data_IF_056469349284
#
_entry.id   IF_056469349284
#
_cell.length_a   1.000
_cell.length_b   1.000
_cell.length_c   1.000
_cell.angle_alpha   90.00
_cell.angle_beta   90.00
_cell.angle_gamma   90.00
#
_symmetry.space_group_name_H-M   'P 1'
#
loop_
_entity.id
_entity.type
_entity.pdbx_description
1 polymer ?
#
# COMPACT_ATOMS: atom_id res chain seq x y z
N UNK A 1 -17.59 2.98 -14.41
CA UNK A 1 -17.36 3.57 -13.08
C UNK A 1 -18.14 3.22 -12.33
N UNK A 2 -17.62 2.58 -11.05
CA UNK A 2 -18.27 2.28 -9.94
C UNK A 2 -19.12 3.61 -9.57
N UNK A 3 -21.04 3.08 -9.23
CA UNK A 3 -21.39 4.33 -8.88
C UNK A 3 -22.03 4.42 -7.76
N UNK A 4 -22.07 3.28 -6.75
CA UNK A 4 -22.13 3.35 -5.25
C UNK A 4 -20.97 2.18 -4.51
N UNK A 5 -20.53 3.31 -3.27
CA UNK A 5 -19.66 2.87 -2.53
C UNK A 5 -20.35 2.93 -1.40
N UNK A 6 -19.54 1.84 -0.43
CA UNK A 6 -20.27 1.71 0.72
C UNK A 6 -20.53 2.98 1.84
N UNK A 7 -20.28 3.87 2.17
CA UNK A 7 -20.49 5.32 2.78
C UNK A 7 -21.90 5.52 1.90
N UNK A 8 -21.83 5.41 0.79
CA UNK A 8 -22.99 6.34 0.14
C UNK A 8 -24.31 4.87 0.52
N UNK A 9 -24.34 3.79 0.99
CA UNK A 9 -25.11 2.74 1.04
C UNK A 9 -26.72 3.36 1.99
N UNK A 10 -26.31 4.72 3.04
CA UNK A 10 -27.69 4.84 3.26
C UNK A 10 -28.59 5.60 2.18
N UNK A 11 -27.92 6.65 1.48
CA UNK A 11 -29.01 7.36 0.55
C UNK A 11 -30.27 5.84 -0.45
N UNK A 12 -29.43 4.86 -0.91
CA UNK A 12 -30.40 3.72 -1.30
C UNK A 12 -30.92 3.23 -0.18
N UNK A 13 -31.53 2.80 1.23
CA UNK A 13 -32.47 2.66 2.18
C UNK A 13 -33.25 1.81 0.62
N UNK A 14 -34.20 0.72 1.33
CA UNK A 14 -35.14 0.31 1.13
C UNK A 14 -35.22 0.04 -0.85
N UNK A 15 -34.03 0.18 -1.22
CA UNK A 15 -33.82 0.28 -2.79
C UNK A 15 -33.01 -1.21 -2.96
N UNK A 16 -33.04 -1.35 -4.60
CA UNK A 16 -32.42 -2.30 -5.15
C UNK A 16 -31.81 -2.00 -5.96
N UNK A 17 -30.02 -2.27 -5.36
CA UNK A 17 -28.94 -1.88 -6.48
C UNK A 17 -28.04 -2.92 -6.83
N UNK A 18 -27.56 -2.35 -8.01
CA UNK A 18 -26.62 -3.87 -8.43
C UNK A 18 -25.30 -2.77 -8.75
N UNK A 19 -24.32 -3.54 -7.30
CA UNK A 19 -22.74 -2.56 -7.05
C UNK A 19 -21.69 -3.83 -7.46
N UNK A 20 -20.42 -2.79 -7.83
CA UNK A 20 -18.84 -4.28 -7.69
C UNK A 20 -18.94 -3.59 -6.16
N UNK A 21 -18.35 -4.88 -5.45
CA UNK A 21 -17.65 -4.74 -4.24
C UNK A 21 -16.53 -5.77 -4.02
N UNK A 22 -15.27 -5.84 -3.47
CA UNK A 22 -14.54 -6.64 -2.80
C UNK A 22 -15.15 -7.59 -2.22
N UNK A 23 -14.84 -8.70 -2.06
CA UNK A 23 -15.21 -10.17 -1.00
C UNK A 23 -13.68 -9.76 0.11
N UNK A 24 -14.31 -9.23 1.13
CA UNK A 24 -13.05 -8.93 1.97
C UNK A 24 -13.44 -10.42 3.10
N UNK A 25 -14.65 -10.83 3.41
CA UNK A 25 -14.85 -12.23 3.92
C UNK A 25 -15.84 -12.99 3.58
N UNK A 26 -16.16 -14.39 3.38
CA UNK A 26 -16.91 -15.45 3.29
C UNK A 26 -17.67 -16.29 4.27
N UNK A 27 -18.62 -16.42 5.22
CA UNK A 27 -19.24 -17.53 5.86
C UNK A 27 -20.06 -17.91 5.72
N UNK A 28 -20.63 -19.74 5.49
CA UNK A 28 -21.50 -20.10 5.57
C UNK A 28 -21.84 -20.08 7.00
N UNK A 29 -23.46 -19.70 6.93
CA UNK A 29 -23.29 -19.67 8.03
C UNK A 29 -25.32 -21.16 8.45
N UNK A 30 -25.51 -21.58 9.60
CA UNK A 30 -26.72 -22.26 9.97
C UNK A 30 -27.68 -21.20 10.38
N UNK A 31 -29.19 -21.17 9.72
CA UNK A 31 -30.41 -20.78 9.94
C UNK A 31 -30.46 -22.20 11.32
N UNK A 32 -31.72 -21.02 12.34
CA UNK A 32 -32.07 -21.95 13.20
C UNK A 32 -32.66 -23.16 12.43
N UNK A 33 -33.58 -23.62 11.20
CA UNK A 33 -34.17 -24.65 10.63
C UNK A 33 -32.83 -25.51 9.88
N UNK A 34 -32.07 -25.44 10.14
CA UNK A 34 -30.99 -26.23 9.65
C UNK A 34 -30.45 -25.70 8.11
N UNK A 35 -31.45 -24.76 7.33
CA UNK A 35 -30.57 -24.53 6.37
C UNK A 35 -29.48 -23.43 6.14
N UNK A 36 -28.66 -23.46 5.02
CA UNK A 36 -27.80 -22.70 5.27
C UNK A 36 -27.77 -21.12 4.22
N UNK A 37 -27.09 -20.29 5.11
CA UNK A 37 -26.92 -18.77 4.59
C UNK A 37 -25.96 -18.24 4.31
N UNK A 38 -25.73 -17.37 3.50
CA UNK A 38 -24.32 -16.46 3.01
C UNK A 38 -24.28 -15.48 3.59
N UNK A 39 -23.12 -15.35 4.59
CA UNK A 39 -22.91 -14.13 5.04
C UNK A 39 -21.41 -13.88 4.27
N UNK A 40 -21.22 -12.75 3.13
CA UNK A 40 -20.41 -11.60 3.23
C UNK A 40 -20.09 -10.41 3.85
N UNK A 41 -18.21 -10.00 4.03
CA UNK A 41 -18.10 -8.81 4.31
C UNK A 41 -17.95 -8.28 3.10
N UNK A 42 -18.34 -7.07 2.41
CA UNK A 42 -18.49 -6.49 1.41
C UNK A 42 -17.78 -4.99 1.75
N UNK A 43 -16.76 -4.82 0.50
CA UNK A 43 -15.36 -3.82 0.68
C UNK A 43 -15.02 -3.31 -0.49
N UNK A 44 -14.90 -1.61 -0.12
CA UNK A 44 -14.56 -0.98 -1.34
C UNK A 44 -13.53 0.16 -0.57
N UNK A 45 -13.29 1.09 -1.09
CA UNK A 45 -12.15 2.18 -0.62
C UNK A 45 -12.68 3.14 0.55
N UNK A 46 -14.18 3.00 0.56
CA UNK A 46 -14.58 4.13 0.99
C UNK A 46 -15.54 2.77 2.48
N UNK A 47 -15.35 1.86 3.18
CA UNK A 47 -15.28 1.30 4.08
C UNK A 47 -16.07 -0.60 3.77
N UNK A 48 -16.34 -0.95 4.68
CA UNK A 48 -16.75 -2.55 4.82
C UNK A 48 -18.46 -2.13 5.03
N UNK A 49 -19.24 -3.16 4.38
CA UNK A 49 -20.61 -3.48 4.67
C UNK A 49 -21.30 -4.71 4.65
N UNK A 50 -22.25 -5.31 5.36
CA UNK A 50 -22.49 -6.57 5.66
C UNK A 50 -23.44 -7.13 3.91
N UNK A 51 -23.17 -8.00 3.46
CA UNK A 51 -24.03 -8.97 2.66
C UNK A 51 -24.25 -10.08 3.07
N UNK A 52 -25.75 -10.42 2.93
CA UNK A 52 -26.68 -11.50 3.14
C UNK A 52 -27.28 -11.83 2.12
N UNK A 53 -27.07 -13.65 1.65
CA UNK A 53 -27.52 -14.21 0.92
C UNK A 53 -28.77 -15.59 1.76
N UNK A 54 -29.82 -15.11 2.15
CA UNK A 54 -30.82 -16.12 2.86
C UNK A 54 -31.19 -17.13 2.27
N UNK A 55 -31.13 -17.28 1.07
CA UNK A 55 -31.16 -18.99 -0.22
C UNK A 55 -29.83 -18.67 -1.10
N UNK A 56 -29.19 -19.65 -0.92
CA UNK A 56 -27.65 -19.85 -1.70
C UNK A 56 -28.32 -20.43 -3.06
N UNK A 57 -28.51 -19.50 -4.05
CA UNK A 57 -28.64 -20.14 -5.46
C UNK A 57 -27.05 -21.05 -6.21
N UNK A 58 -27.58 -21.95 -6.76
CA UNK A 58 -26.68 -22.58 -7.42
C UNK A 58 -25.48 -22.01 -8.42
N UNK A 59 -26.29 -20.57 -8.61
CA UNK A 59 -25.22 -19.27 -9.52
C UNK A 59 -24.35 -18.14 -8.99
N UNK A 60 -24.61 -18.66 -7.35
CA UNK A 60 -24.15 -17.90 -6.41
C UNK A 60 -22.23 -17.65 -6.54
N UNK A 61 -21.70 -19.09 -7.00
CA UNK A 61 -20.55 -18.93 -7.51
C UNK A 61 -19.20 -19.69 -6.65
N UNK A 62 -18.25 -20.35 -6.86
CA UNK A 62 -17.33 -20.39 -5.70
C UNK A 62 -16.49 -19.01 -5.99
N UNK A 63 -16.38 -18.33 -4.72
CA UNK A 63 -15.31 -16.92 -4.71
C UNK A 63 -14.97 -16.89 -3.42
N UNK A 64 -13.69 -16.59 -3.36
CA UNK A 64 -12.87 -16.13 -2.03
C UNK A 64 -12.87 -14.82 -1.67
N UNK A 65 -12.35 -14.64 -0.52
CA UNK A 65 -11.98 -13.33 0.36
C UNK A 65 -10.75 -12.76 -0.84
N UNK A 66 -10.96 -11.91 -1.79
CA UNK A 66 -10.04 -10.97 -2.40
C UNK A 66 -10.91 -10.94 -3.65
N UNK A 67 -11.76 -12.12 -4.04
CA UNK A 67 -12.63 -11.61 -5.64
C UNK A 67 -13.47 -10.18 -5.18
N UNK A 68 -13.58 -9.89 -6.69
CA UNK A 68 -14.17 -8.81 -6.94
C UNK A 68 -15.80 -9.02 -7.78
N UNK A 69 -17.11 -9.31 -6.61
CA UNK A 69 -18.40 -9.32 -6.90
C UNK A 69 -19.17 -8.42 -7.31
N UNK A 70 -19.85 -8.93 -8.10
CA UNK A 70 -21.00 -8.36 -8.88
C UNK A 70 -22.64 -8.49 -8.08
N UNK A 71 -22.85 -7.83 -7.03
CA UNK A 71 -23.80 -7.55 -6.14
C UNK A 71 -25.22 -7.07 -6.82
N UNK A 72 -26.13 -8.08 -6.60
CA UNK A 72 -27.54 -7.19 -6.69
C UNK A 72 -28.17 -7.67 -5.62
N UNK A 73 -28.92 -6.96 -4.81
CA UNK A 73 -29.82 -6.90 -3.62
C UNK A 73 -30.44 -5.46 -2.84
N UNK A 74 -31.24 -5.80 -2.59
CA UNK A 74 -31.98 -4.78 -1.33
C UNK A 74 -30.85 -4.59 -0.53
N UNK A 75 -30.67 -3.58 -0.46
CA UNK A 75 -30.29 -2.38 0.64
C UNK A 75 -31.53 -2.28 1.79
N UNK A 76 -31.30 -3.05 3.36
CA UNK A 76 -32.00 -2.35 4.10
C UNK A 76 -31.18 -2.58 5.60
N UNK A 77 -32.04 -2.05 6.40
CA UNK A 77 -31.48 -2.21 8.12
C UNK A 77 -31.64 -3.08 8.99
N UNK A 78 -30.59 -3.76 9.53
CA UNK A 78 -31.35 -4.55 11.22
C UNK A 78 -30.52 -4.36 11.71
N UNK A 79 -31.05 -4.35 13.18
CA UNK A 79 -30.39 -3.65 14.16
C UNK A 79 -29.65 -2.35 14.08
N UNK A 80 -30.14 -1.25 13.62
CA UNK A 80 -29.25 0.18 12.79
C UNK A 80 -28.11 -0.45 11.74
N UNK A 81 -27.79 -1.51 11.72
CA UNK A 81 -26.48 -1.63 10.96
C UNK A 81 -27.31 -1.85 9.31
N UNK A 82 -26.68 -0.94 8.18
CA UNK A 82 -26.83 -1.28 6.52
C UNK A 82 -26.52 -2.41 6.11
N UNK A 83 -27.16 -3.11 5.46
CA UNK A 83 -26.58 -4.08 4.94
C UNK A 83 -27.19 -4.51 3.60
N UNK A 84 -26.70 -5.10 2.65
CA UNK A 84 -27.32 -5.60 1.01
C UNK A 84 -27.82 -7.02 1.39
N UNK A 85 -29.83 -7.49 1.76
CA UNK A 85 -30.00 -8.53 1.40
C UNK A 85 -29.36 -8.93 -0.32
N UNK A 86 -29.03 -9.79 -0.30
CA UNK A 86 -28.18 -9.93 -1.35
C UNK A 86 -29.52 -11.37 -2.25
N UNK A 87 -29.99 -10.94 -3.28
CA UNK A 87 -30.54 -11.81 -4.50
C UNK A 87 -29.94 -12.44 -5.49
N UNK A 88 -28.69 -11.99 -5.55
CA UNK A 88 -27.62 -12.61 -6.70
C UNK A 88 -26.34 -11.89 -6.43
N UNK A 89 -25.13 -12.99 -6.10
CA UNK A 89 -24.29 -12.63 -6.10
C UNK A 89 -23.17 -13.46 -7.41
N UNK A 90 -22.14 -12.81 -8.26
CA UNK A 90 -21.12 -13.62 -9.10
C UNK A 90 -19.81 -13.19 -8.92
N UNK A 91 -18.65 -13.76 -9.40
CA UNK A 91 -17.95 -12.64 -9.40
C UNK A 91 -18.08 -12.06 -10.74
N UNK A 92 -16.88 -11.07 -10.85
CA UNK A 92 -16.69 -10.37 -11.93
C UNK A 92 -15.85 -10.89 -12.67
N UNK A 93 -16.25 -10.49 -14.30
CA UNK A 93 -15.70 -11.10 -15.36
C UNK A 93 -14.42 -9.99 -15.99
N UNK A 94 -13.13 -9.72 -15.33
CA UNK A 94 -12.68 -9.38 -16.23
C UNK A 94 -12.35 -8.72 -17.38
N UNK A 95 -13.26 -9.28 -18.43
CA UNK A 95 -13.10 -9.29 -19.62
C UNK A 95 -14.29 -8.50 -20.06
N UNK A 96 -15.43 -8.96 -19.69
CA UNK A 96 -16.92 -8.59 -19.62
C UNK A 96 -17.51 -7.81 -19.03
N UNK A 97 -16.75 -7.20 -17.94
CA UNK A 97 -17.30 -6.46 -17.27
C UNK A 97 -16.26 -5.24 -17.57
N UNK A 98 -15.17 -5.21 -17.99
CA UNK A 98 -13.97 -4.32 -18.51
C UNK A 98 -14.74 -2.76 -18.43
N UNK A 99 -13.71 -1.91 -17.85
CA UNK A 99 -14.62 -0.44 -17.76
C UNK A 99 -15.68 0.00 -16.80
N UNK A 100 -15.81 -1.38 -16.12
CA UNK A 100 -17.12 -1.27 -15.48
C UNK A 100 -16.87 -0.61 -13.76
N UNK A 101 -15.69 -1.30 -13.54
CA UNK A 101 -15.07 -0.63 -12.02
C UNK A 101 -13.60 -0.65 -12.52
N UNK A 102 -12.92 0.44 -11.46
CA UNK A 102 -11.50 0.36 -11.54
C UNK A 102 -10.55 -0.37 -10.33
N UNK A 103 -9.57 -1.13 -9.82
CA UNK A 103 -9.15 -1.44 -8.90
C UNK A 103 -9.07 -0.70 -7.98
N UNK A 104 -9.03 0.74 -8.39
CA UNK A 104 -9.11 1.96 -6.78
C UNK A 104 -10.48 1.96 -6.44
N UNK A 105 -11.26 1.27 -7.33
CA UNK A 105 -12.71 1.68 -6.42
C UNK A 105 -12.58 0.93 -5.30
N UNK A 106 -11.86 -0.53 -5.02
CA UNK A 106 -11.70 -1.30 -4.00
C UNK A 106 -10.79 -0.84 -2.74
N UNK A 107 -9.66 -0.91 -3.43
CA UNK A 107 -8.36 -0.54 -2.52
C UNK A 107 -8.17 0.90 -2.20
N UNK A 108 -7.37 1.30 -0.94
CA UNK A 108 -7.00 3.36 -1.05
C UNK A 108 -6.22 3.53 -2.09
N UNK A 109 -6.03 4.25 -2.71
CA UNK A 109 -4.77 4.44 -3.63
C UNK A 109 -4.26 5.96 -3.47
N UNK A 110 -3.39 6.12 -3.93
CA UNK A 110 -2.46 7.03 -3.96
C UNK A 110 -3.22 8.66 -4.23
N UNK A 111 -3.47 9.74 -3.33
CA UNK A 111 -3.76 11.04 -3.59
C UNK A 111 -3.05 11.81 -4.62
N UNK A 112 -1.48 11.31 -5.44
CA UNK A 112 -0.62 11.98 -6.11
C UNK A 112 -0.89 11.18 -7.39
N UNK A 113 -0.30 12.02 -8.44
CA UNK A 113 -0.47 11.67 -9.70
C UNK A 113 0.16 10.44 -10.23
N UNK A 114 0.52 9.59 -10.93
CA UNK A 114 1.01 8.28 -10.66
C UNK A 114 2.41 8.76 -11.92
N UNK A 115 1.71 9.16 -12.90
CA UNK A 115 2.50 9.58 -14.18
C UNK A 115 3.55 10.57 -13.55
N UNK A 116 3.19 11.92 -12.90
CA UNK A 116 4.21 12.72 -12.53
C UNK A 116 5.14 12.22 -11.45
N UNK A 117 4.60 11.47 -10.25
CA UNK A 117 5.15 10.70 -9.73
C UNK A 117 6.76 9.59 -10.36
N UNK A 118 6.43 8.85 -11.56
CA UNK A 118 6.94 8.10 -12.27
C UNK A 118 8.01 9.31 -13.32
N UNK A 119 7.40 10.14 -13.58
CA UNK A 119 8.73 11.94 -13.75
C UNK A 119 9.39 11.78 -13.11
N UNK A 120 9.35 11.98 -11.93
CA UNK A 120 9.89 12.71 -10.85
C UNK A 120 10.90 11.59 -10.22
N UNK A 121 10.86 10.28 -10.14
CA UNK A 121 11.60 8.73 -10.40
C UNK A 121 12.64 9.10 -11.39
N UNK A 122 12.29 8.97 -12.86
CA UNK A 122 12.80 8.78 -13.88
C UNK A 122 14.38 10.19 -14.42
N UNK A 123 13.23 11.68 -13.72
CA UNK A 123 14.32 12.33 -13.03
C UNK A 123 15.61 12.54 -12.62
N UNK A 124 15.30 11.82 -11.41
CA UNK A 124 16.36 11.45 -10.64
C UNK A 124 17.44 10.33 -11.28
N UNK A 125 16.92 9.09 -12.08
CA UNK A 125 17.76 8.68 -12.59
C UNK A 125 18.18 9.17 -13.72
N UNK A 126 17.88 10.21 -14.34
CA UNK A 126 18.87 10.77 -15.05
C UNK A 126 20.04 11.99 -14.66
N UNK A 127 19.61 12.14 -13.22
CA UNK A 127 21.12 13.01 -12.87
C UNK A 127 21.74 12.42 -12.13
N UNK A 128 22.09 10.88 -12.11
CA UNK A 128 22.92 10.06 -12.02
C UNK A 128 24.54 10.38 -12.37
N UNK A 129 25.28 10.75 -12.05
CA UNK A 129 26.95 10.58 -12.36
C UNK A 129 27.74 9.30 -12.60
N UNK A 130 27.19 8.15 -11.89
CA UNK A 130 27.91 7.05 -11.38
C UNK A 130 26.95 6.31 -12.99
N UNK A 131 28.00 6.08 -13.77
CA UNK A 131 27.49 5.11 -14.76
C UNK A 131 26.89 3.78 -14.83
N UNK A 132 27.25 3.46 -13.71
CA UNK A 132 27.17 2.15 -13.68
C UNK A 132 25.78 1.44 -12.36
N UNK A 133 25.67 2.49 -11.81
CA UNK A 133 24.47 2.69 -10.82
C UNK A 133 23.10 3.18 -11.75
N UNK A 134 23.52 4.36 -12.58
CA UNK A 134 22.26 4.56 -13.26
C UNK A 134 21.99 3.41 -14.84
N UNK A 135 22.88 2.88 -15.19
CA UNK A 135 22.53 1.54 -16.25
C UNK A 135 21.74 0.56 -15.50
N UNK A 136 21.73 0.22 -13.90
CA UNK A 136 21.53 -0.81 -13.45
C UNK A 136 19.79 -0.35 -13.12
N UNK A 137 19.94 0.97 -12.62
CA UNK A 137 18.28 2.03 -12.86
C UNK A 137 17.65 1.84 -14.10
N UNK A 138 17.86 2.07 -14.82
CA UNK A 138 17.45 2.05 -16.00
C UNK A 138 16.94 0.47 -16.79
N UNK A 139 18.09 -0.47 -16.52
CA UNK A 139 17.30 -2.06 -16.44
C UNK A 139 16.24 -2.64 -16.01
N UNK A 140 16.28 -1.63 -14.56
CA UNK A 140 14.63 -1.98 -13.80
C UNK A 140 13.64 -1.38 -14.02
N UNK A 141 14.01 0.34 -14.57
CA UNK A 141 12.19 0.65 -15.07
C UNK A 141 12.18 0.74 -16.31
N UNK A 142 13.16 0.04 -17.20
CA UNK A 142 13.04 -0.17 -18.42
C UNK A 142 11.88 -1.50 -18.71
N UNK A 143 12.19 -2.16 -17.64
CA UNK A 143 11.36 -3.61 -17.80
C UNK A 143 9.99 -3.23 -17.28
N UNK A 144 8.99 -3.76 -18.19
CA UNK A 144 7.52 -3.56 -18.49
C UNK A 144 6.87 -3.82 -16.99
N UNK A 145 7.16 -5.04 -17.06
CA UNK A 145 6.82 -5.63 -15.65
C UNK A 145 6.87 -5.25 -14.51
N UNK A 146 7.86 -4.93 -13.73
CA UNK A 146 8.64 -4.25 -12.93
C UNK A 146 8.03 -2.94 -13.06
N UNK A 147 8.22 -2.10 -14.46
CA UNK A 147 7.30 -0.37 -14.35
C UNK A 147 6.02 -0.56 -13.74
N UNK A 148 5.03 -1.02 -14.38
CA UNK A 148 3.91 -1.51 -14.37
C UNK A 148 3.69 -1.56 -12.96
N UNK A 149 4.18 -3.17 -12.17
CA UNK A 149 3.94 -3.17 -10.96
C UNK A 149 4.82 -2.26 -9.73
N UNK A 150 5.86 -1.21 -9.82
CA UNK A 150 6.20 -0.13 -9.11
C UNK A 150 4.86 0.96 -9.17
N UNK A 151 4.43 0.67 -10.62
CA UNK A 151 3.08 2.02 -10.16
C UNK A 151 2.02 1.37 -9.40
N UNK A 152 2.07 0.15 -9.33
CA UNK A 152 0.46 0.09 -8.51
C UNK A 152 1.37 -0.76 -6.52
N UNK A 153 2.18 -0.95 -6.96
CA UNK A 153 2.30 -2.22 -5.47
C UNK A 153 2.40 -0.54 -4.63
N UNK A 154 1.19 -1.09 -3.35
CA UNK A 154 1.66 -1.08 -1.82
C UNK A 154 2.59 -0.62 -1.41
N UNK A 155 3.43 -0.45 -0.08
CA UNK A 155 4.44 -0.19 0.41
C UNK A 155 4.34 -1.16 1.58
N UNK A 156 2.94 -1.49 1.77
CA UNK A 156 3.01 -2.38 3.17
C UNK A 156 1.40 -2.59 3.11
N UNK A 157 1.29 -3.72 3.69
CA UNK A 157 -0.21 -4.54 4.21
C UNK A 157 -1.00 -3.33 4.46
N UNK A 158 -0.66 -3.08 5.85
CA UNK A 158 -1.61 -2.19 6.62
C UNK A 158 -0.53 -1.35 7.42
N UNK A 159 0.30 -0.66 7.54
CA UNK A 159 0.80 0.46 8.16
C UNK A 159 1.12 1.89 7.12
N UNK A 160 2.09 1.99 6.39
CA UNK A 160 2.37 3.23 5.92
C UNK A 160 2.26 2.83 4.20
N UNK A 161 1.68 3.73 3.86
CA UNK A 161 1.51 4.10 2.20
C UNK A 161 0.70 2.25 1.46
N UNK A 162 -0.19 1.64 2.28
CA UNK A 162 -0.76 0.68 2.68
C UNK A 162 -1.94 1.20 1.34
N UNK A 163 -1.31 1.40 0.08
CA UNK A 163 -2.32 2.43 -1.43
C UNK A 163 -1.67 1.81 -2.54
N UNK A 164 -2.30 1.66 -3.56
CA UNK A 164 -2.07 1.52 -5.09
C UNK A 164 -1.14 3.03 -4.96
N UNK A 165 0.19 2.89 -5.55
CA UNK A 165 0.75 3.77 -5.88
C UNK A 165 1.40 3.72 -4.48
N UNK A 166 1.55 3.21 -3.56
CA UNK A 166 2.13 3.53 -2.49
C UNK A 166 3.72 3.31 -2.70
N UNK A 167 4.23 2.66 -2.99
CA UNK A 167 5.79 1.70 -3.23
C UNK A 167 6.56 3.05 -4.15
N UNK A 168 5.81 3.20 -5.35
CA UNK A 168 5.92 4.76 -5.72
C UNK A 168 6.16 5.84 -4.88
N UNK A 169 5.45 6.16 -4.46
CA UNK A 169 5.22 7.19 -3.78
C UNK A 169 6.01 7.31 -2.33
N UNK A 170 6.27 6.73 -2.07
CA UNK A 170 7.14 6.18 -0.74
C UNK A 170 8.77 6.46 -0.86
N UNK A 171 9.19 5.56 -2.10
CA UNK A 171 10.41 5.50 -2.51
C UNK A 171 10.89 6.95 -3.76
N UNK A 172 9.48 8.01 -3.84
CA UNK A 172 9.82 9.14 -4.41
C UNK A 172 9.99 10.41 -3.23
N UNK A 173 9.52 9.97 -2.30
CA UNK A 173 9.09 11.03 -1.30
C UNK A 173 10.80 10.77 -0.36
N UNK A 174 11.31 9.22 -0.10
CA UNK A 174 12.52 9.09 0.80
C UNK A 174 13.28 9.61 -0.45
N UNK A 175 13.58 9.87 -1.80
CA UNK A 175 14.95 10.59 -3.04
C UNK A 175 14.72 11.60 -2.16
N UNK A 176 13.09 12.76 -2.26
CA UNK A 176 13.74 14.00 -2.51
C UNK A 176 14.15 14.28 -0.87
N UNK A 177 14.38 13.28 0.54
CA UNK A 177 14.84 13.69 1.45
C UNK A 177 16.20 13.23 2.14
N UNK A 178 16.63 12.12 0.86
CA UNK A 178 17.47 11.55 0.70
C UNK A 178 18.17 12.45 0.17
N UNK A 179 18.45 13.08 -0.91
CA UNK A 179 18.53 14.01 -2.28
C UNK A 179 18.97 15.24 -0.82
N UNK A 180 18.50 15.80 -0.50
CA UNK A 180 18.64 17.02 -0.04
C UNK A 180 19.56 16.83 1.11
N UNK A 181 19.32 15.58 2.19
CA UNK A 181 20.52 15.55 3.31
C UNK A 181 21.97 15.15 2.71
N UNK A 182 21.96 14.11 1.90
CA UNK A 182 23.54 14.10 1.04
C UNK A 182 24.05 15.24 1.04
N UNK A 183 23.84 16.33 0.39
CA UNK A 183 24.17 17.42 0.56
C UNK A 183 24.70 17.84 1.95
N UNK A 184 24.52 17.90 3.24
CA UNK A 184 24.92 17.98 4.12
C UNK A 184 26.38 17.32 4.70
N UNK A 185 26.48 16.17 4.29
CA UNK A 185 27.46 15.00 4.71
C UNK A 185 28.83 14.31 3.80
N UNK A 186 29.37 14.87 3.80
CA UNK A 186 30.71 15.09 2.72
C UNK A 186 31.04 13.50 2.59
N UNK A 187 31.05 12.44 3.81
CA UNK A 187 31.33 11.43 3.54
C UNK A 187 29.97 10.52 3.13
N UNK A 188 29.41 10.94 2.61
CA UNK A 188 28.34 9.93 2.07
C UNK A 188 27.87 10.28 0.12
N UNK A 189 28.79 9.16 -0.80
CA UNK A 189 27.82 8.83 -1.89
C UNK A 189 26.62 9.42 -2.03
N UNK A 190 26.04 10.34 -3.09
CA UNK A 190 24.74 10.70 -3.68
C UNK A 190 24.30 9.39 -4.08
N UNK A 191 25.10 9.38 -5.05
CA UNK A 191 24.69 8.46 -6.00
C UNK A 191 24.08 6.64 -5.46
N UNK A 192 25.44 6.69 -4.64
CA UNK A 192 25.32 5.18 -4.15
C UNK A 192 24.18 4.81 -2.83
N UNK A 193 23.66 6.33 -2.21
CA UNK A 193 22.43 6.46 -1.26
C UNK A 193 21.01 6.44 -2.25
N UNK A 194 20.69 7.26 -3.02
CA UNK A 194 19.71 7.21 -4.13
C UNK A 194 19.27 5.95 -4.67
N UNK A 195 20.34 5.45 -5.51
CA UNK A 195 20.28 3.81 -5.88
C UNK A 195 19.93 2.95 -4.71
N UNK A 196 20.52 2.90 -3.58
CA UNK A 196 19.92 2.26 -2.49
C UNK A 196 18.63 2.40 -1.76
N UNK A 197 17.89 3.94 -1.63
CA UNK A 197 16.72 3.93 -1.35
C UNK A 197 15.58 3.89 -2.14
N UNK A 198 15.94 3.48 -3.80
CA UNK A 198 15.24 2.77 -5.17
C UNK A 198 14.73 1.37 -4.69
N UNK A 199 15.82 1.00 -4.48
CA UNK A 199 16.14 -0.52 -4.69
C UNK A 199 15.95 -1.25 -3.56
N UNK A 200 15.66 -0.40 -2.03
CA UNK A 200 15.67 -1.38 -1.10
C UNK A 200 14.60 -1.98 -0.62
N UNK A 201 13.30 -1.39 -1.21
CA UNK A 201 11.85 -2.26 -1.07
C UNK A 201 11.52 -3.09 -1.88
N UNK A 202 12.06 -3.13 -3.30
CA UNK A 202 11.71 -3.54 -4.72
C UNK A 202 11.76 -4.51 -4.59
N UNK A 203 11.81 -5.93 -3.54
CA UNK A 203 11.15 -7.00 -3.13
C UNK A 203 9.74 -6.70 -2.96
N UNK A 204 9.30 -5.56 -2.19
CA UNK A 204 7.61 -5.97 -2.37
C UNK A 204 7.16 -6.26 -3.32
N UNK A 205 7.44 -5.49 -4.82
CA UNK A 205 6.72 -6.37 -6.01
C UNK A 205 6.66 -8.21 -5.99
N UNK A 206 7.32 -8.34 -5.44
CA UNK A 206 7.32 -10.26 -5.23
C UNK A 206 6.52 -10.95 -3.47
N UNK A 207 7.55 -9.67 -2.73
CA UNK A 207 6.70 -10.30 -1.40
C UNK A 207 4.69 -9.80 -1.20
N UNK A 208 4.46 -9.11 -1.96
CA UNK A 208 3.21 -8.14 -1.70
C UNK A 208 2.43 -8.72 -2.94
N UNK A 209 0.90 -9.14 -2.64
CA UNK A 209 0.08 -9.37 -3.65
C UNK A 209 -1.11 -8.28 -3.90
N UNK A 210 -1.50 -7.73 -4.35
CA UNK A 210 -2.32 -6.36 -4.73
C UNK A 210 -3.60 -6.61 -5.81
N UNK A 211 -4.78 -6.77 -5.19
CA UNK A 211 -5.63 -6.71 -5.97
C UNK A 211 -6.93 -6.11 -5.54
N UNK A 212 -7.88 -6.56 -5.07
CA UNK A 212 -8.88 -5.92 -3.83
C UNK A 212 -8.44 -5.50 -2.32
N UNK A 213 -7.66 -6.39 -2.26
CA UNK A 213 -7.40 -6.67 -0.73
C UNK A 213 -5.58 -6.18 -1.32
N UNK A 214 -4.78 -5.76 -0.05
CA UNK A 214 -3.22 -6.44 0.35
C UNK A 214 -2.98 -8.01 0.78
N UNK A 215 -2.64 -8.31 0.46
CA UNK A 215 -2.01 -9.65 1.11
C UNK A 215 -0.37 -10.12 0.93
N UNK A 216 0.32 -10.84 1.73
CA UNK A 216 1.42 -11.64 0.89
C UNK A 216 1.46 -13.06 0.42
N UNK A 217 2.17 -12.73 -0.43
CA UNK A 217 2.70 -13.78 -1.18
C UNK A 217 3.49 -15.31 -0.14
N UNK A 218 2.87 -16.18 -0.60
CA UNK A 218 3.55 -17.64 -0.51
C UNK A 218 5.19 -17.10 -0.35
N UNK A 219 5.66 -16.43 -1.32
CA UNK A 219 7.40 -16.25 -1.26
C UNK A 219 7.77 -15.27 -0.35
N UNK A 220 6.72 -13.85 -0.89
CA UNK A 220 6.99 -12.93 0.37
C UNK A 220 6.55 -13.44 2.18
N UNK A 221 5.99 -13.80 2.68
CA UNK A 221 5.78 -14.77 3.61
C UNK A 221 6.76 -15.45 4.01
N UNK A 222 7.31 -16.33 3.37
CA UNK A 222 8.68 -17.18 3.67
C UNK A 222 9.93 -16.71 3.69
N UNK A 223 10.35 -15.82 2.47
CA UNK A 223 11.31 -14.98 2.01
C UNK A 223 11.87 -13.61 2.64
N UNK A 224 10.59 -12.78 2.59
CA UNK A 224 10.97 -11.76 3.10
C UNK A 224 11.45 -10.97 1.90
N UNK A 225 11.04 -9.50 1.43
CA UNK A 225 11.21 -8.52 0.87
C UNK A 225 12.62 -7.94 0.47
N UNK A 226 13.43 -8.31 1.62
CA UNK A 226 14.98 -7.94 1.52
C UNK A 226 15.41 -8.82 1.11
N UNK A 227 15.24 -10.43 1.07
CA UNK A 227 15.98 -11.28 0.71
C UNK A 227 15.72 -11.47 -1.09
N UNK A 228 14.68 -11.18 -1.48
CA UNK A 228 14.01 -11.10 -2.75
C UNK A 228 14.91 -9.63 -3.51
N UNK A 229 14.96 -8.51 -2.75
CA UNK A 229 15.00 -7.92 -3.32
C UNK A 229 16.71 -7.58 -3.84
N UNK A 230 17.65 -8.44 -3.18
CA UNK A 230 18.93 -8.79 -3.29
C UNK A 230 18.97 -9.52 -4.37
N UNK A 231 17.72 -10.43 -4.31
CA UNK A 231 17.90 -11.40 -5.65
C UNK A 231 17.48 -10.85 -6.83
N UNK A 232 16.82 -10.05 -6.92
CA UNK A 232 15.92 -9.09 -7.96
C UNK A 232 17.13 -8.27 -8.59
N UNK A 233 18.24 -7.83 -7.86
CA UNK A 233 19.54 -6.61 -8.09
C UNK A 233 20.36 -7.68 -8.75
N UNK A 234 20.74 -8.86 -8.29
CA UNK A 234 21.63 -9.69 -8.69
C UNK A 234 21.14 -10.35 -10.31
N UNK A 235 20.02 -10.27 -10.36
CA UNK A 235 19.29 -10.59 -11.74
C UNK A 235 19.48 -10.31 -12.24
N UNK A 236 19.44 -8.65 -12.33
CA UNK A 236 19.60 -7.44 -13.44
C UNK A 236 21.40 -7.27 -13.14
N UNK A 237 21.93 -7.27 -12.33
CA UNK A 237 23.54 -7.35 -12.34
C UNK A 237 24.00 -8.27 -13.81
N UNK A 238 23.59 -9.54 -13.04
CA UNK A 238 24.02 -10.65 -14.40
C UNK A 238 24.09 -9.76 -15.85
N UNK A 239 23.16 -8.89 -15.98
CA UNK A 239 23.28 -8.65 -17.28
C UNK A 239 24.12 -7.49 -17.45
N UNK A 240 24.86 -6.47 -16.31
CA UNK A 240 26.04 -5.66 -16.40
C UNK A 240 27.00 -6.57 -16.27
N UNK A 241 27.78 -7.00 -16.99
CA UNK A 241 29.04 -7.92 -16.91
C UNK A 241 30.27 -6.60 -16.54
N UNK A 242 30.36 -5.74 -16.71
CA UNK A 242 31.19 -4.61 -16.27
C UNK A 242 30.84 -3.84 -14.97
N UNK A 243 29.78 -4.13 -14.70
CA UNK A 243 29.65 -3.80 -13.39
C UNK A 243 30.82 -4.01 -12.37
N UNK A 244 31.26 -2.77 -11.21
CA UNK A 244 32.34 -2.49 -10.49
C UNK A 244 32.01 -3.88 -9.70
N UNK A 245 32.49 -4.89 -8.85
CA UNK A 245 32.51 -6.21 -8.27
C UNK A 245 32.12 -5.25 -6.49
N UNK A 246 33.02 -4.29 -6.18
CA UNK A 246 33.41 -3.37 -5.10
C UNK A 246 32.20 -2.46 -5.12
N UNK A 247 31.60 -2.17 -6.10
CA UNK A 247 30.31 -1.20 -6.27
C UNK A 247 28.75 -2.07 -5.42
N UNK A 248 29.27 -3.43 -6.46
CA UNK A 248 27.66 -4.67 -6.36
C UNK A 248 27.84 -5.08 -4.94
N UNK A 249 28.92 -4.92 -4.09
CA UNK A 249 29.13 -5.12 -2.99
C UNK A 249 28.63 -4.03 -1.71
N UNK A 250 28.34 -2.84 -2.08
CA UNK A 250 28.02 -1.53 -0.84
C UNK A 250 26.51 -1.61 -1.36
N UNK A 251 26.29 -1.59 -2.96
CA UNK A 251 24.64 -1.89 -2.60
C UNK A 251 24.31 -2.44 -2.74
N UNK A 252 24.01 -4.27 -2.37
CA UNK A 252 23.65 -4.83 -1.88
C UNK A 252 23.81 -5.39 -0.40
N UNK A 253 24.65 -4.41 0.11
CA UNK A 253 24.85 -3.79 2.27
C UNK A 253 23.40 -2.85 1.88
N UNK A 254 23.72 -2.04 1.29
CA UNK A 254 22.67 -1.01 1.21
C UNK A 254 21.31 -1.69 1.47
N UNK A 255 20.34 -2.47 0.61
CA UNK A 255 19.51 -3.34 1.27
C UNK A 255 19.45 -4.01 1.91
N UNK A 256 20.78 -4.79 2.29
CA UNK A 256 20.67 -5.99 3.12
C UNK A 256 20.62 -5.48 4.79
N UNK A 257 20.91 -4.20 5.07
CA UNK A 257 21.19 -3.39 6.22
C UNK A 257 19.66 -1.99 6.52
N UNK A 258 19.03 -1.88 5.37
CA UNK A 258 18.21 -0.86 5.52
C UNK A 258 17.33 -0.50 6.79
N UNK A 259 16.91 -2.19 7.05
CA UNK A 259 15.70 -2.16 8.44
C UNK A 259 16.87 -1.40 9.39
N UNK A 260 17.91 -1.84 9.52
CA UNK A 260 18.72 -0.72 10.99
C UNK A 260 19.27 -1.82 11.87
N UNK A 261 18.17 -2.57 12.09
CA UNK A 261 18.15 -3.34 13.35
C UNK A 261 17.80 -4.86 13.04
N UNK A 262 18.56 -5.81 13.44
CA UNK A 262 18.44 -7.23 13.39
C UNK A 262 16.71 -7.86 13.79
N UNK A 263 16.37 -6.73 15.04
CA UNK A 263 15.06 -6.94 15.53
C UNK A 263 14.28 -6.46 14.77
N UNK A 264 14.40 -5.72 13.51
CA UNK A 264 13.48 -5.49 12.67
C UNK A 264 13.53 -6.55 11.20
N UNK A 265 14.35 -7.10 11.35
CA UNK A 265 14.23 -8.59 10.38
C UNK A 265 15.57 -8.32 9.08
N UNK A 266 16.46 -7.31 9.89
CA UNK A 266 17.31 -6.64 8.61
C UNK A 266 18.55 -7.82 8.97
N UNK A 267 19.27 -8.68 7.82
CA UNK A 267 20.25 -9.39 7.66
C UNK A 267 21.19 -8.78 8.20
N UNK A 268 21.20 -7.57 8.33
CA UNK A 268 22.94 -7.06 8.79
C UNK A 268 22.89 -5.31 9.09
N UNK A 269 23.51 -4.70 10.05
CA UNK A 269 23.30 -3.63 10.41
C UNK A 269 23.88 -2.11 9.54
N UNK A 270 23.74 -1.83 9.33
CA UNK A 270 24.15 -0.53 8.39
C UNK A 270 25.60 -0.13 9.01
N UNK A 271 26.84 -0.39 8.29
CA UNK A 271 27.79 -0.03 8.40
C UNK A 271 29.13 1.02 7.18
N UNK A 272 27.92 1.84 6.47
CA UNK A 272 28.61 3.09 5.93
C UNK A 272 28.23 3.76 5.86
N UNK A 273 28.40 4.98 5.99
CA UNK A 273 27.47 6.55 6.02
C UNK A 273 25.68 6.44 5.10
N UNK A 274 26.45 5.97 3.86
CA UNK A 274 24.82 5.76 3.14
C UNK A 274 24.12 5.20 3.63
N UNK A 275 24.84 3.37 4.13
CA UNK A 275 23.80 2.68 4.97
C UNK A 275 22.91 3.07 6.05
N UNK A 276 23.66 4.14 7.01
CA UNK A 276 23.07 4.30 8.23
C UNK A 276 22.12 5.45 7.71
N UNK A 277 22.01 6.74 6.53
CA UNK A 277 21.46 7.61 6.25
C UNK A 277 20.15 6.74 6.16
N UNK A 278 20.45 5.78 4.63
CA UNK A 278 19.06 5.51 4.27
C UNK A 278 18.38 4.80 5.23
N UNK A 279 18.99 3.94 6.54
CA UNK A 279 18.15 3.58 7.13
C UNK A 279 17.32 4.76 8.29
N UNK A 280 17.79 6.05 8.38
CA UNK A 280 17.12 6.89 9.55
C UNK A 280 16.31 7.66 9.03
N UNK A 281 16.45 7.75 7.32
CA UNK A 281 15.58 8.47 6.39
C UNK A 281 14.84 8.05 6.57
N UNK A 282 14.44 6.32 6.25
CA UNK A 282 13.05 5.18 5.89
C UNK A 282 12.67 5.77 6.89
N UNK A 283 13.08 4.81 8.21
CA UNK A 283 12.08 5.03 9.84
C UNK A 283 11.31 6.08 9.92
N UNK A 284 12.10 7.42 9.61
CA UNK A 284 11.89 8.85 9.57
C UNK A 284 10.64 9.06 8.89
N UNK A 285 10.69 8.67 7.73
CA UNK A 285 9.59 9.07 6.72
C UNK A 285 7.73 8.07 7.19
N UNK A 286 8.40 6.65 7.52
CA UNK A 286 7.36 5.88 8.12
C UNK A 286 6.97 6.54 9.25
N UNK A 287 7.73 7.30 10.04
CA UNK A 287 6.94 7.77 11.63
C UNK A 287 6.18 9.16 10.66
N UNK A 288 6.86 9.87 10.05
CA UNK A 288 6.40 10.67 9.44
C UNK A 288 4.67 10.66 8.81
N UNK A 289 4.69 9.53 8.18
CA UNK A 289 3.26 9.37 7.44
C UNK A 289 2.74 8.79 8.51
N UNK A 290 3.06 7.76 9.48
CA UNK A 290 2.26 7.39 10.44
C UNK A 290 1.57 9.07 11.03
N UNK A 291 2.22 9.46 11.36
CA UNK A 291 1.78 11.13 12.20
C UNK A 291 0.55 11.78 10.68
N UNK A 292 0.82 11.46 9.89
CA UNK A 292 -0.44 12.33 9.00
C UNK A 292 -1.56 11.29 8.48
N UNK A 293 -1.19 9.65 9.27
CA UNK A 293 -2.77 8.95 8.93
C UNK A 293 -3.26 9.18 10.74
N UNK A 294 -2.65 9.27 11.37
CA UNK A 294 -3.36 8.98 12.54
C UNK A 294 -3.89 10.28 13.00
N UNK A 295 -3.58 11.75 12.68
CA UNK A 295 -4.42 12.84 12.45
C UNK A 295 -5.49 12.61 11.75
N UNK A 296 -5.24 12.41 10.80
CA UNK A 296 -6.88 12.09 9.57
C UNK A 296 -7.50 11.28 10.19
N UNK A 297 -7.30 10.34 10.83
CA UNK A 297 -8.04 9.42 11.55
C UNK A 297 -8.75 9.73 12.69
N UNK A 298 -7.71 10.53 13.72
CA UNK A 298 -8.58 11.14 14.37
C UNK A 298 -9.59 11.94 14.62
N UNK A 299 -9.71 12.73 13.57
CA UNK A 299 -10.34 13.55 13.05
C UNK A 299 -11.63 13.08 12.33
N UNK A 300 -11.42 11.98 11.53
CA UNK A 300 -12.24 11.07 11.27
C UNK A 300 -13.54 10.74 12.17
N UNK A 301 -12.45 9.98 13.19
CA UNK A 301 -13.53 9.32 14.57
C UNK A 301 -14.01 10.53 15.42
N UNK A 302 -14.25 11.99 14.82
CA UNK A 302 -14.54 12.83 15.46
C UNK A 302 -14.00 13.48 16.71
N UNK A 303 -12.38 13.28 16.80
CA UNK A 303 -11.65 13.99 17.56
C UNK A 303 -11.47 15.41 17.18
N UNK A 304 -11.58 16.63 17.77
CA UNK A 304 -11.19 18.31 17.14
C UNK A 304 -9.25 17.75 17.18
N UNK A 305 -8.82 18.27 15.69
CA UNK A 305 -7.67 18.37 15.21
C UNK A 305 -6.60 18.81 16.25
N UNK A 306 -6.51 19.66 17.24
CA UNK A 306 -5.68 20.07 18.15
C UNK A 306 -5.81 19.40 19.79
N UNK A 307 -6.66 17.89 19.71
CA UNK A 307 -6.55 17.55 21.07
C UNK A 307 -5.71 16.30 20.54
N UNK A 308 -4.88 15.43 21.53
CA UNK A 308 -4.03 14.50 21.42
C UNK A 308 -4.83 12.80 20.83
N UNK A 309 -4.46 12.06 19.99
CA UNK A 309 -5.03 10.87 19.50
C UNK A 309 -4.58 10.16 20.54
N UNK A 310 -5.73 9.08 20.26
CA UNK A 310 -5.59 7.62 21.37
C UNK A 310 -4.01 7.65 21.16
N UNK A 311 -3.80 6.45 22.24
CA UNK A 311 -2.83 5.91 22.14
C UNK A 311 -1.81 5.17 20.80
N UNK A 312 -0.55 5.42 20.28
CA UNK A 312 -0.22 4.63 19.08
C UNK A 312 0.88 3.61 19.60
N UNK A 313 0.89 2.37 19.09
CA UNK A 313 1.03 1.63 19.20
C UNK A 313 2.91 1.80 19.03
N UNK A 314 2.86 1.71 17.82
CA UNK A 314 4.13 2.00 16.87
C UNK A 314 5.19 2.97 17.04
N UNK A 315 4.19 4.05 17.97
CA UNK A 315 4.95 5.47 18.49
C UNK A 315 5.32 5.59 19.84
N UNK A 316 4.44 4.73 20.61
CA UNK A 316 5.12 4.48 21.85
C UNK A 316 4.12 5.59 22.82
N UNK A 317 3.06 6.08 21.85
CA UNK A 317 2.54 7.40 22.89
C UNK A 317 1.08 8.06 22.01
N UNK A 318 0.49 9.24 22.15
CA UNK A 318 -0.63 9.74 21.65
C UNK A 318 0.85 10.86 21.10
N UNK A 319 -0.04 10.89 19.85
CA UNK A 319 0.08 12.24 19.53
C UNK A 319 -0.81 13.70 18.77
N UNK A 320 0.15 15.21 19.02
CA UNK A 320 -0.52 15.93 19.05
C UNK A 320 -0.47 16.70 18.09
N UNK A 321 -0.98 17.14 16.83
CA UNK A 321 -1.08 18.01 15.67
C UNK A 321 -1.26 19.51 16.53
N UNK A 322 0.87 19.94 16.42
CA UNK A 322 0.70 21.29 17.15
C UNK A 322 0.21 22.90 16.14
N UNK A 323 0.38 21.94 14.90
CA UNK A 323 -0.62 23.28 14.15
C UNK A 323 -2.00 23.64 14.05
N UNK A 324 -2.86 22.14 14.05
CA UNK A 324 -4.05 22.80 14.80
C UNK A 324 -4.48 22.85 15.96
N UNK A 325 -3.55 22.55 17.17
CA UNK A 325 -3.39 23.05 18.45
C UNK A 325 -3.19 24.74 18.76
N UNK A 326 -2.51 25.21 17.53
CA UNK A 326 -2.20 26.63 18.05
C UNK A 326 -3.04 27.29 16.94
N UNK A 327 -3.72 27.05 15.88
CA UNK A 327 -4.81 26.85 14.95
C UNK A 327 -6.03 27.26 15.75
N UNK A 328 -6.33 26.24 17.24
CA UNK A 328 -7.30 26.76 18.08
C UNK A 328 -7.48 27.75 19.01
N UNK A 329 -6.43 28.08 19.36
CA UNK A 329 -5.80 29.57 20.34
C UNK A 329 -6.11 30.94 19.76
N UNK A 330 -6.30 31.13 18.15
CA UNK A 330 -6.98 32.26 17.40
C UNK A 330 -8.21 32.70 16.98
N UNK A 331 -8.97 31.48 17.86
CA UNK A 331 -10.18 31.64 17.60
C UNK A 331 -11.12 31.88 19.21
N UNK A 332 -10.45 32.53 19.52
CA UNK A 332 -10.71 33.67 21.03
C UNK A 332 -10.27 34.41 21.74
N UNK A 333 -9.81 35.30 20.74
CA UNK A 333 -9.16 36.57 20.90
C UNK A 333 -10.01 37.73 19.88
#
# INVERSE_FOLDING_TARGET
MKELFATDLARFENQTVTAFFAAASRQLRTKADGSGYLCITLADCTGQLEGRMWEIKDDAGEFEAGDILKVRGLVSRYQEKLQIKLDRVRRADPVADAGEYDLGDFVPKTSFDIDDLWSRLTAYVASFVDPHLRALLELFLGDPTIATAMREAPAAKALHHAWIGGLLEHIVSLLDVCDSTARHYPEVNRDLLLAGAMLHDIGKLHELSWGTNFAYTVEGQLLGHISIGASMIDQKLAQLPDFPPRLRTLLLHLVLSHHGRLEFGSPKLPMTAEALLLHYLDDLEAKMQTFRSEFKRAVANGARAGEPTDYIRSMERPLLDSRAFLAGENKQG
#
